data_IF_299875433156
#
_entry.id   IF_299875433156
#
_cell.length_a   1.000
_cell.length_b   1.000
_cell.length_c   1.000
_cell.angle_alpha   90.00
_cell.angle_beta   90.00
_cell.angle_gamma   90.00
#
_symmetry.space_group_name_H-M   'P 1'
#
loop_
_entity.id
_entity.type
_entity.pdbx_description
1 polymer ?
#
# COMPACT_ATOMS: atom_id res chain seq x y z
N UNK A 1 -15.24 -4.19 16.45
CA UNK A 1 -16.50 -4.43 17.15
C UNK A 1 -17.18 -2.39 17.01
N UNK A 2 -17.85 -2.56 17.54
CA UNK A 2 -19.43 -1.24 17.15
C UNK A 2 -18.62 -0.59 18.25
N UNK A 3 -18.11 0.71 18.15
CA UNK A 3 -17.73 1.88 19.12
C UNK A 3 -19.04 2.45 19.78
N UNK A 4 -18.92 2.36 21.35
CA UNK A 4 -20.56 2.37 21.84
C UNK A 4 -19.67 4.20 22.98
N UNK A 5 -21.00 5.30 22.92
CA UNK A 5 -20.36 6.43 23.75
C UNK A 5 -21.31 6.66 24.06
N UNK A 6 -21.24 6.59 25.80
CA UNK A 6 -22.18 7.41 26.37
C UNK A 6 -22.08 8.98 26.70
N UNK A 7 -23.21 9.21 26.04
CA UNK A 7 -23.18 10.62 26.08
C UNK A 7 -23.91 11.27 27.18
N UNK A 8 -24.09 11.82 28.05
CA UNK A 8 -24.48 12.28 29.31
C UNK A 8 -24.48 14.20 29.42
N UNK A 9 -25.72 14.56 30.28
CA UNK A 9 -25.45 15.82 30.94
C UNK A 9 -25.83 16.82 29.88
N UNK A 10 -25.84 18.22 29.97
CA UNK A 10 -26.57 18.90 29.07
C UNK A 10 -25.88 18.99 27.77
N UNK A 11 -25.28 18.02 27.20
CA UNK A 11 -25.24 17.68 25.33
C UNK A 11 -25.73 16.89 25.39
N UNK A 12 -26.57 15.65 26.21
CA UNK A 12 -27.40 14.82 26.03
C UNK A 12 -29.14 15.78 25.91
N UNK A 13 -29.11 16.64 26.71
CA UNK A 13 -30.39 17.59 26.91
C UNK A 13 -30.54 18.06 25.60
N UNK A 14 -29.60 18.47 25.27
CA UNK A 14 -29.12 19.55 24.14
C UNK A 14 -29.64 18.57 22.76
N UNK A 15 -28.95 17.56 22.73
CA UNK A 15 -28.89 16.44 21.73
C UNK A 15 -30.68 15.80 21.50
N UNK A 16 -31.26 15.84 22.46
CA UNK A 16 -32.64 15.47 22.56
C UNK A 16 -33.81 16.26 22.31
N UNK A 17 -33.35 17.87 22.47
CA UNK A 17 -34.31 18.96 22.14
C UNK A 17 -34.13 18.99 20.95
N UNK A 18 -33.08 18.65 19.72
CA UNK A 18 -32.92 18.63 18.33
C UNK A 18 -33.86 17.60 17.94
N UNK A 19 -34.12 16.50 18.47
CA UNK A 19 -35.01 15.54 17.89
C UNK A 19 -36.19 15.42 18.22
N UNK A 20 -36.84 16.31 19.57
CA UNK A 20 -38.11 17.02 20.30
C UNK A 20 -38.78 17.76 19.03
N UNK A 21 -37.28 18.87 18.45
CA UNK A 21 -37.73 20.11 17.45
C UNK A 21 -37.79 19.36 15.86
N UNK A 22 -37.61 18.15 15.49
CA UNK A 22 -37.85 17.86 14.45
C UNK A 22 -36.65 17.83 13.63
N UNK A 23 -35.51 17.93 13.91
CA UNK A 23 -34.41 18.25 12.81
C UNK A 23 -33.67 16.86 12.77
N UNK A 24 -33.75 15.91 13.99
CA UNK A 24 -33.34 14.78 13.38
C UNK A 24 -34.37 13.94 14.19
N UNK A 25 -34.33 12.80 13.43
CA UNK A 25 -35.10 11.57 13.77
C UNK A 25 -34.87 10.89 15.27
N UNK A 26 -33.73 10.85 15.55
CA UNK A 26 -32.96 10.17 16.64
C UNK A 26 -31.58 10.93 17.47
N UNK A 27 -31.31 10.97 18.55
CA UNK A 27 -30.17 11.16 19.38
C UNK A 27 -28.78 10.41 18.65
N UNK A 28 -28.71 9.42 18.01
CA UNK A 28 -28.30 8.51 16.99
C UNK A 28 -27.66 9.21 15.98
N UNK A 29 -28.46 9.56 15.08
CA UNK A 29 -28.59 10.46 14.29
C UNK A 29 -27.99 11.75 14.12
N UNK A 30 -28.51 12.31 14.87
CA UNK A 30 -27.81 13.73 15.69
C UNK A 30 -26.41 13.84 16.03
N UNK A 31 -25.69 12.77 16.12
CA UNK A 31 -24.76 12.32 16.59
C UNK A 31 -23.73 12.14 15.55
N UNK A 32 -24.39 11.17 14.87
CA UNK A 32 -23.39 10.68 13.36
C UNK A 32 -23.38 11.65 12.87
N UNK A 33 -24.22 12.69 12.94
CA UNK A 33 -24.07 14.09 11.72
C UNK A 33 -22.99 15.16 12.54
N UNK A 34 -23.19 15.27 13.33
CA UNK A 34 -21.82 15.38 14.32
C UNK A 34 -20.57 15.21 13.51
N UNK A 35 -20.46 13.63 14.35
CA UNK A 35 -19.21 13.50 14.03
C UNK A 35 -18.67 13.25 12.39
N UNK A 36 -19.62 13.04 11.46
CA UNK A 36 -19.29 13.99 9.90
C UNK A 36 -19.24 14.67 9.61
N UNK A 37 -19.85 16.08 10.68
CA UNK A 37 -19.12 17.48 10.58
C UNK A 37 -18.26 17.68 10.94
N UNK A 38 -17.64 17.33 12.41
CA UNK A 38 -15.81 17.03 12.70
C UNK A 38 -15.07 16.79 11.81
N UNK A 39 -15.51 15.77 11.22
CA UNK A 39 -13.92 14.94 9.57
C UNK A 39 -13.95 16.04 8.64
N UNK A 40 -14.98 16.71 7.94
CA UNK A 40 -15.34 17.37 7.29
C UNK A 40 -14.49 19.00 7.55
N UNK A 41 -15.01 19.15 8.78
CA UNK A 41 -13.45 20.49 9.32
C UNK A 41 -11.87 19.97 9.51
N UNK A 42 -11.92 18.79 9.73
CA UNK A 42 -10.32 17.95 9.86
C UNK A 42 -9.36 18.44 8.25
N UNK A 43 -8.57 18.97 7.91
CA UNK A 43 -7.67 18.53 7.10
C UNK A 43 -6.95 16.98 7.31
N UNK A 44 -7.79 16.00 6.98
CA UNK A 44 -7.37 14.48 7.19
C UNK A 44 -6.19 14.09 6.64
N UNK A 45 -5.78 14.68 5.51
CA UNK A 45 -4.80 14.96 4.78
C UNK A 45 -3.40 15.52 5.37
N UNK A 46 -3.54 16.41 5.34
CA UNK A 46 -2.69 16.88 6.82
C UNK A 46 -2.17 16.60 8.01
N UNK A 47 -3.21 15.59 8.75
CA UNK A 47 -3.24 15.09 9.77
C UNK A 47 -2.33 13.38 9.37
N UNK A 48 -2.81 13.36 8.23
CA UNK A 48 -2.88 11.84 7.87
C UNK A 48 -0.66 12.05 7.81
N UNK A 49 -0.51 13.17 6.74
CA UNK A 49 1.20 13.77 6.48
C UNK A 49 2.14 13.90 7.91
N UNK A 50 1.44 14.51 8.89
CA UNK A 50 1.92 14.33 10.81
C UNK A 50 2.01 13.25 10.77
N UNK A 51 1.04 12.00 11.08
CA UNK A 51 1.58 10.88 11.46
C UNK A 51 2.14 9.97 10.62
N UNK A 52 2.44 10.23 9.38
CA UNK A 52 3.35 10.27 8.40
C UNK A 52 5.13 10.37 8.72
N UNK A 53 4.91 11.59 8.87
CA UNK A 53 6.34 12.20 9.21
C UNK A 53 6.81 12.19 10.89
N UNK A 54 6.14 11.89 11.80
CA UNK A 54 6.28 12.10 12.82
C UNK A 54 6.26 10.77 13.72
N UNK A 55 5.46 9.81 13.40
CA UNK A 55 4.83 8.77 13.76
C UNK A 55 5.32 7.38 12.81
N UNK A 56 5.85 7.67 11.93
CA UNK A 56 6.20 6.48 11.12
C UNK A 56 5.56 5.40 10.76
N UNK A 57 4.25 6.58 10.05
CA UNK A 57 3.14 5.25 9.85
C UNK A 57 3.04 5.13 8.41
N UNK A 58 3.24 3.79 7.90
CA UNK A 58 3.21 3.59 6.79
C UNK A 58 2.03 4.45 5.70
N UNK A 59 2.31 4.04 4.49
CA UNK A 59 1.68 5.09 3.33
C UNK A 59 0.29 4.17 3.55
N UNK A 60 0.36 3.01 3.66
CA UNK A 60 -1.36 2.11 3.54
C UNK A 60 -2.01 2.98 4.76
N UNK A 61 -1.21 2.93 5.65
CA UNK A 61 -1.69 3.61 7.27
C UNK A 61 -2.68 5.03 6.34
N UNK A 62 -1.81 5.82 6.04
CA UNK A 62 -2.00 7.35 6.06
C UNK A 62 -2.81 7.32 4.79
N UNK A 63 -3.42 6.37 4.10
CA UNK A 63 -4.27 5.98 2.27
C UNK A 63 -5.60 6.13 3.47
N UNK A 64 -5.49 4.80 4.40
CA UNK A 64 -6.78 4.00 5.00
C UNK A 64 -7.13 5.39 6.18
N UNK A 65 -6.23 6.06 6.85
CA UNK A 65 -6.69 7.06 7.85
C UNK A 65 -7.68 8.53 6.70
N UNK A 66 -6.34 8.69 5.89
CA UNK A 66 -7.18 10.19 4.91
C UNK A 66 -8.44 9.98 4.24
N UNK A 67 -8.57 8.65 4.01
CA UNK A 67 -9.51 8.16 2.79
C UNK A 67 -9.55 8.62 1.61
N UNK A 68 -7.91 8.30 1.24
CA UNK A 68 -7.55 8.97 -0.25
C UNK A 68 -7.41 7.49 -0.99
N UNK A 69 -6.62 7.61 -2.03
CA UNK A 69 -5.97 6.60 -3.07
C UNK A 69 -4.89 6.74 -2.54
N UNK A 70 -3.49 5.94 -2.99
CA UNK A 70 -2.23 5.93 -3.07
C UNK A 70 -1.89 7.02 -4.01
N UNK A 71 -2.05 7.43 -5.33
CA UNK A 71 -1.65 8.47 -6.17
C UNK A 71 -2.46 9.61 -5.17
N UNK A 72 -3.56 9.98 -4.94
CA UNK A 72 -3.94 11.17 -4.43
C UNK A 72 -3.08 11.22 -3.08
N UNK A 73 -2.82 10.54 -2.35
CA UNK A 73 -1.82 10.90 -0.88
C UNK A 73 -0.51 11.00 -1.31
N UNK A 74 0.02 10.46 -2.64
CA UNK A 74 1.32 10.60 -3.19
C UNK A 74 1.57 12.03 -3.54
N UNK A 75 0.73 12.09 -4.49
CA UNK A 75 0.55 14.03 -4.91
C UNK A 75 0.38 14.98 -4.05
N UNK A 76 -0.63 14.56 -3.08
CA UNK A 76 -0.45 15.73 -1.66
C UNK A 76 1.05 15.57 -1.05
N UNK A 77 1.04 15.10 -0.74
CA UNK A 77 3.00 14.79 -0.18
C UNK A 77 3.90 15.36 -0.74
N UNK A 78 3.88 15.06 -2.16
CA UNK A 78 4.61 15.97 -3.03
C UNK A 78 4.47 17.20 -3.19
N UNK A 79 3.23 17.80 -3.35
CA UNK A 79 2.66 19.29 -2.86
C UNK A 79 3.11 20.15 -1.78
N UNK A 80 3.59 19.04 -0.67
CA UNK A 80 3.97 19.41 0.65
C UNK A 80 5.74 19.67 0.57
N UNK A 81 6.05 19.05 -0.28
CA UNK A 81 8.01 18.67 -0.33
C UNK A 81 8.22 17.84 0.78
N UNK A 82 7.61 16.53 0.86
CA UNK A 82 7.59 15.19 1.63
C UNK A 82 7.37 14.17 0.83
N UNK A 83 8.45 13.79 -0.17
CA UNK A 83 8.29 12.53 -0.67
C UNK A 83 8.29 11.51 0.45
N UNK A 84 7.32 10.55 -0.22
CA UNK A 84 7.34 9.07 -0.05
C UNK A 84 8.53 8.35 0.03
N UNK A 85 9.11 7.56 1.61
CA UNK A 85 9.81 6.78 1.35
C UNK A 85 8.95 5.32 0.99
N UNK A 86 9.20 5.21 -0.52
CA UNK A 86 9.03 3.79 -0.84
C UNK A 86 10.32 3.28 -1.93
N UNK A 87 9.64 2.22 -2.59
CA UNK A 87 11.20 1.57 -3.38
C UNK A 87 12.42 0.81 -2.16
N UNK A 88 13.42 0.80 -2.69
CA UNK A 88 14.32 -0.05 -1.88
C UNK A 88 15.38 1.15 -1.91
N UNK A 89 15.65 1.16 -0.56
CA UNK A 89 16.84 2.16 0.42
C UNK A 89 18.11 1.83 -0.09
N UNK A 90 17.97 0.31 0.02
CA UNK A 90 19.51 -0.16 0.02
C UNK A 90 19.54 -0.94 -1.46
N UNK A 91 20.72 -1.65 -2.13
CA UNK A 91 20.64 -2.93 -2.55
C UNK A 91 20.07 -3.86 -2.16
N UNK A 92 20.17 -3.98 -0.72
CA UNK A 92 20.09 -5.76 -0.06
C UNK A 92 18.62 -5.61 -0.08
N UNK A 93 17.93 -4.28 -0.25
CA UNK A 93 16.31 -4.63 -0.45
C UNK A 93 15.61 -5.22 -1.97
N UNK A 94 16.48 -5.12 -2.88
CA UNK A 94 16.25 -5.96 -4.09
C UNK A 94 17.38 -7.35 -4.28
N UNK A 95 16.27 -8.18 -4.64
CA UNK A 95 17.07 -9.50 -4.51
C UNK A 95 16.19 -10.62 -5.87
N UNK A 96 17.18 -11.57 -6.18
CA UNK A 96 16.55 -12.43 -6.83
C UNK A 96 15.52 -13.62 -6.18
N UNK A 97 13.70 -13.59 -6.75
CA UNK A 97 12.36 -14.49 -5.61
C UNK A 97 13.12 -15.34 -6.59
N UNK A 98 13.05 -16.53 -5.21
CA UNK A 98 13.58 -17.71 -5.34
C UNK A 98 12.19 -18.79 -4.91
N UNK A 99 11.00 -18.01 -4.58
CA UNK A 99 9.64 -19.21 -4.33
C UNK A 99 8.59 -17.68 -4.45
N UNK A 100 7.58 -18.37 -3.86
CA UNK A 100 6.17 -17.57 -4.10
C UNK A 100 6.16 -16.23 -3.49
N UNK A 101 5.42 -15.41 -3.74
CA UNK A 101 5.73 -14.25 -3.01
C UNK A 101 4.15 -13.29 -2.57
N UNK A 102 4.40 -12.86 -1.46
CA UNK A 102 3.04 -12.30 -1.22
C UNK A 102 3.33 -10.77 -1.31
N UNK A 103 2.03 -10.09 -2.00
CA UNK A 103 2.42 -8.76 -2.76
C UNK A 103 1.25 -7.75 -1.15
N UNK A 104 2.11 -6.35 -1.09
CA UNK A 104 1.01 -5.76 -0.31
C UNK A 104 0.23 -4.69 -0.87
N UNK A 105 -0.66 -4.12 -1.23
CA UNK A 105 -1.75 -3.21 -1.46
C UNK A 105 -0.63 -2.49 -2.14
N UNK A 106 -0.38 -1.58 -1.78
CA UNK A 106 0.89 -0.33 -2.25
C UNK A 106 1.62 -1.05 -3.36
N UNK A 107 2.57 -1.97 -3.18
CA UNK A 107 2.99 -2.94 -4.65
C UNK A 107 2.46 -3.57 -5.33
N UNK A 108 1.43 -4.00 -5.39
CA UNK A 108 0.23 -4.38 -6.36
C UNK A 108 -0.13 -3.02 -7.16
N UNK A 109 -0.69 -1.72 -6.61
CA UNK A 109 -0.61 -0.75 -7.40
C UNK A 109 0.48 -0.32 -8.23
N UNK A 110 1.78 -0.18 -7.51
CA UNK A 110 3.44 0.28 -8.12
C UNK A 110 3.37 -0.62 -9.48
N UNK A 111 3.17 -2.33 -9.18
CA UNK A 111 3.58 -3.17 -10.20
C UNK A 111 2.35 -2.55 -11.63
N UNK A 112 1.18 -2.80 -11.09
CA UNK A 112 0.14 -2.48 -12.33
C UNK A 112 0.58 -1.13 -13.30
N UNK A 113 1.28 -0.22 -12.33
CA UNK A 113 1.44 1.15 -12.74
C UNK A 113 2.82 1.40 -13.77
N UNK A 114 3.40 0.66 -13.21
CA UNK A 114 4.87 0.42 -14.04
C UNK A 114 4.99 -1.13 -14.97
N UNK A 115 6.21 -1.16 -15.86
CA UNK A 115 6.38 -1.75 -16.52
C UNK A 115 6.67 -3.36 -15.93
N UNK A 116 6.80 -3.19 -14.23
CA UNK A 116 6.76 -4.23 -13.67
C UNK A 116 5.87 -5.19 -14.01
N UNK A 117 4.79 -5.17 -14.65
CA UNK A 117 3.10 -5.74 -14.54
C UNK A 117 3.95 -7.11 -15.38
N UNK A 118 4.15 -6.43 -16.59
CA UNK A 118 5.17 -7.21 -17.92
C UNK A 118 6.06 -8.20 -17.55
N UNK A 119 6.98 -7.74 -16.64
CA UNK A 119 7.85 -8.48 -16.03
C UNK A 119 7.42 -10.09 -15.05
N UNK A 120 6.61 -9.43 -14.58
CA UNK A 120 6.07 -10.46 -13.33
C UNK A 120 4.74 -10.98 -14.44
N UNK A 121 4.37 -11.02 -15.59
CA UNK A 121 3.96 -11.28 -16.11
C UNK A 121 4.19 -12.77 -16.58
N UNK A 122 5.55 -12.39 -16.76
CA UNK A 122 6.72 -13.12 -17.83
C UNK A 122 6.97 -14.28 -16.78
N UNK A 123 7.42 -13.61 -15.46
CA UNK A 123 8.05 -14.68 -14.63
C UNK A 123 6.97 -15.80 -13.75
N UNK A 124 5.36 -15.52 -13.72
CA UNK A 124 4.59 -16.05 -13.22
C UNK A 124 4.44 -17.28 -14.57
N UNK A 125 4.60 -16.74 -15.34
CA UNK A 125 4.08 -17.94 -16.64
C UNK A 125 5.67 -19.28 -16.49
N UNK A 126 6.66 -18.88 -15.78
CA UNK A 126 7.67 -19.34 -15.25
C UNK A 126 7.77 -20.11 -14.58
N UNK A 127 6.73 -19.77 -13.67
CA UNK A 127 6.16 -21.02 -12.69
C UNK A 127 6.54 -20.13 -10.97
N UNK A 128 6.80 -18.75 -11.08
CA UNK A 128 6.83 -18.22 -10.04
C UNK A 128 4.99 -17.43 -9.50
N UNK A 129 5.16 -18.02 -8.57
CA UNK A 129 3.63 -17.59 -7.92
C UNK A 129 3.76 -15.78 -7.45
N UNK A 130 2.47 -15.18 -7.77
CA UNK A 130 2.22 -13.92 -7.08
C UNK A 130 0.81 -14.12 -5.96
N UNK A 131 1.28 -13.71 -4.84
CA UNK A 131 -0.03 -13.97 -3.80
C UNK A 131 -0.07 -12.33 -3.51
N UNK A 132 -1.86 -11.90 -3.16
CA UNK A 132 -2.56 -10.99 -2.63
C UNK A 132 -3.19 -10.82 -1.83
N UNK A 133 -3.85 -10.28 -0.91
CA UNK A 133 -5.06 -10.24 -0.23
C UNK A 133 -6.51 -10.43 -1.08
N UNK A 134 -7.45 -10.86 -1.10
CA UNK A 134 -8.36 -10.81 -1.38
C UNK A 134 -9.40 -9.54 -1.68
N UNK A 135 -8.70 -8.74 -0.65
CA UNK A 135 -9.14 -7.25 -0.68
C UNK A 135 -8.74 -6.39 -1.56
N UNK A 136 -7.52 -6.59 -2.33
CA UNK A 136 -7.41 -5.77 -3.28
C UNK A 136 -7.95 -6.09 -4.73
N UNK A 137 -8.42 -7.49 -5.19
CA UNK A 137 -9.17 -7.67 -6.01
C UNK A 137 -9.98 -6.85 -6.85
N UNK A 138 -10.81 -5.89 -6.83
CA UNK A 138 -11.54 -4.87 -7.51
C UNK A 138 -10.40 -3.56 -7.35
N UNK A 139 -9.18 -3.52 -7.09
CA UNK A 139 -8.47 -2.53 -7.29
C UNK A 139 -7.72 -3.38 -8.64
N UNK A 140 -6.87 -4.44 -8.24
CA UNK A 140 -6.58 -5.11 -9.21
C UNK A 140 -7.18 -5.33 -10.75
N UNK A 141 -8.72 -5.01 -10.59
CA UNK A 141 -9.42 -5.38 -11.83
C UNK A 141 -9.74 -4.08 -12.95
N UNK A 142 -9.76 -2.89 -12.16
CA UNK A 142 -9.46 -1.20 -12.46
C UNK A 142 -8.16 -1.17 -13.36
N UNK A 143 -7.53 -1.44 -12.24
CA UNK A 143 -5.56 -1.30 -12.80
C UNK A 143 -5.20 -1.73 -14.08
N UNK A 144 -5.79 -3.66 -14.14
CA UNK A 144 -6.17 -4.39 -15.60
C UNK A 144 -6.77 -3.83 -16.18
N UNK A 145 -8.21 -3.08 -16.56
CA UNK A 145 -8.99 -2.11 -17.57
C UNK A 145 -8.03 -1.71 -17.71
N UNK A 146 -7.62 -0.44 -16.97
CA UNK A 146 -6.65 0.94 -17.52
C UNK A 146 -5.54 0.57 -18.19
N UNK A 147 -4.66 -1.01 -18.16
CA UNK A 147 -3.97 -1.20 -19.02
C UNK A 147 -4.35 -2.11 -20.63
N UNK A 148 -5.71 -2.65 -20.52
CA UNK A 148 -6.12 -3.31 -21.39
C UNK A 148 -6.34 -2.00 -22.43
N UNK A 149 -7.11 -0.57 -21.84
CA UNK A 149 -7.34 0.15 -22.69
C UNK A 149 -6.36 0.86 -23.38
N UNK A 150 -4.72 0.66 -22.93
CA UNK A 150 -3.61 1.50 -23.37
C UNK A 150 -3.03 0.50 -24.13
N UNK A 151 -3.69 -0.92 -24.89
CA UNK A 151 -3.11 -1.70 -25.62
C UNK A 151 -2.13 -2.57 -24.75
N UNK A 152 -1.47 -2.48 -23.47
CA UNK A 152 -1.01 -3.45 -22.27
C UNK A 152 -1.74 -4.70 -21.83
N UNK A 153 -0.56 -5.72 -22.30
CA UNK A 153 -1.05 -7.16 -22.02
C UNK A 153 -1.85 -6.85 -19.82
N UNK A 154 -2.81 -7.36 -20.18
CA UNK A 154 -3.84 -7.05 -18.94
C UNK A 154 -4.03 -8.86 -17.99
N UNK A 155 -3.53 -9.86 -18.49
CA UNK A 155 -3.80 -10.89 -17.85
C UNK A 155 -3.49 -11.25 -16.58
N UNK A 156 -4.38 -11.66 -15.80
CA UNK A 156 -4.31 -11.70 -14.17
C UNK A 156 -3.44 -12.86 -14.19
N UNK A 157 -2.13 -12.69 -13.25
CA UNK A 157 -1.05 -12.96 -12.47
C UNK A 157 -1.02 -13.22 -11.03
N UNK A 158 -2.29 -12.60 -10.48
CA UNK A 158 -2.27 -12.51 -9.26
C UNK A 158 -3.01 -13.67 -8.65
N UNK A 159 -2.80 -14.65 -7.64
CA UNK A 159 -3.33 -15.73 -7.01
C UNK A 159 -4.19 -14.97 -5.85
N UNK A 160 -5.26 -14.88 -5.59
CA UNK A 160 -5.52 -13.76 -4.39
C UNK A 160 -5.56 -15.59 -3.47
N UNK A 161 -5.03 -14.57 -2.01
CA UNK A 161 -5.63 -15.11 -0.41
C UNK A 161 -6.45 -14.28 0.40
N UNK A 162 -6.85 -15.43 1.64
CA UNK A 162 -8.11 -15.11 2.63
C UNK A 162 -6.68 -14.75 3.49
N UNK A 163 -6.57 -13.79 3.64
CA UNK A 163 -6.20 -12.85 5.15
C UNK A 163 -6.46 -12.94 6.69
N UNK A 164 -6.16 -13.03 7.82
CA UNK A 164 -7.71 -13.14 8.79
C UNK A 164 -6.54 -11.71 9.10
N UNK A 165 -7.50 -10.20 9.34
CA UNK A 165 -7.56 -9.06 9.63
C UNK A 165 -8.22 -8.96 10.98
N UNK A 166 -7.00 -9.16 12.15
CA UNK A 166 -7.80 -8.96 13.68
C UNK A 166 -7.87 -7.64 13.37
N UNK A 167 -8.78 -7.42 14.65
CA UNK A 167 -9.31 -5.46 15.21
C UNK A 167 -8.07 -4.91 15.89
N UNK A 168 -7.53 -5.58 16.51
CA UNK A 168 -6.27 -5.10 17.37
C UNK A 168 -5.53 -3.64 16.32
N UNK A 169 -4.90 -2.73 17.02
CA UNK A 169 -4.32 -1.60 16.36
C UNK A 169 -2.86 -1.89 16.70
N UNK A 170 -2.08 -1.67 15.74
CA UNK A 170 -0.25 -1.96 16.08
C UNK A 170 -0.03 -0.89 16.86
N UNK A 171 0.73 -1.42 18.51
CA UNK A 171 0.67 -0.42 19.57
C UNK A 171 2.47 -0.76 19.14
N UNK A 172 2.91 0.23 18.63
CA UNK A 172 4.12 -0.24 18.70
C UNK A 172 4.93 1.56 17.66
N UNK A 173 6.18 1.65 17.20
CA UNK A 173 6.55 2.72 17.05
C UNK A 173 6.54 2.98 15.99
N UNK A 174 6.26 1.90 14.76
CA UNK A 174 6.02 2.02 13.14
C UNK A 174 4.55 2.07 13.79
N UNK A 175 3.54 2.63 12.70
CA UNK A 175 2.15 2.44 12.50
C UNK A 175 1.74 1.94 11.00
N UNK A 176 1.19 0.39 11.30
CA UNK A 176 0.70 -0.66 10.08
C UNK A 176 -0.57 -0.35 10.09
N UNK A 177 -1.34 -0.71 9.29
CA UNK A 177 -2.75 -0.95 9.31
C UNK A 177 -3.02 -2.47 9.23
N UNK A 178 -3.51 -2.56 10.31
CA UNK A 178 -4.47 -3.88 9.93
C UNK A 178 -4.54 -4.99 9.08
N UNK A 179 -4.41 -4.83 8.03
CA UNK A 179 -4.11 -5.89 6.75
C UNK A 179 -2.85 -5.87 6.99
N UNK A 180 -2.13 -5.28 6.53
CA UNK A 180 -0.32 -4.75 6.53
C UNK A 180 0.16 -6.04 7.68
N UNK A 181 -0.62 -5.62 9.11
CA UNK A 181 0.06 -6.88 9.94
C UNK A 181 -0.45 -7.92 9.78
N UNK A 182 -2.07 -8.45 9.15
CA UNK A 182 -2.33 -9.55 8.78
C UNK A 182 -1.29 -10.26 7.83
N UNK A 183 -0.81 -9.64 6.44
CA UNK A 183 -0.36 -10.09 5.49
C UNK A 183 1.14 -10.61 6.53
N UNK A 184 1.88 -9.61 7.06
CA UNK A 184 3.38 -10.27 7.95
C UNK A 184 2.87 -11.56 8.27
N UNK A 185 1.86 -11.56 9.41
CA UNK A 185 1.51 -12.89 9.70
C UNK A 185 1.47 -13.88 8.83
N UNK A 186 0.62 -14.00 7.91
CA UNK A 186 0.20 -14.53 6.57
C UNK A 186 1.23 -15.39 6.26
N UNK A 187 2.21 -14.08 5.55
CA UNK A 187 3.67 -14.56 5.15
C UNK A 187 4.87 -15.40 6.12
N UNK A 188 4.64 -15.18 7.09
CA UNK A 188 5.58 -15.70 8.49
C UNK A 188 5.45 -17.37 8.87
N UNK A 189 3.25 -17.30 8.64
CA UNK A 189 2.44 -18.66 8.33
C UNK A 189 3.22 -20.11 7.51
N UNK A 190 3.16 -19.05 6.36
CA UNK A 190 3.32 -19.63 5.24
C UNK A 190 5.11 -20.20 3.80
N UNK A 191 5.70 -19.11 5.38
CA UNK A 191 6.88 -18.81 4.99
C UNK A 191 7.27 -18.21 3.61
N UNK A 192 6.39 -17.33 3.13
CA UNK A 192 6.33 -16.42 2.12
C UNK A 192 7.61 -15.35 2.06
N UNK A 193 8.07 -15.11 1.20
CA UNK A 193 8.69 -13.47 0.72
C UNK A 193 7.88 -12.42 1.04
N UNK A 194 7.36 -11.32 1.70
CA UNK A 194 6.50 -10.57 1.59
C UNK A 194 7.28 -9.26 0.36
N UNK A 195 6.56 -8.64 -0.74
CA UNK A 195 7.15 -7.83 -1.07
C UNK A 195 6.43 -6.72 -1.07
N UNK A 196 6.90 -5.49 -0.49
CA UNK A 196 6.51 -4.69 0.40
C UNK A 196 7.20 -3.14 -0.37
N UNK A 197 6.53 -2.43 -1.05
CA UNK A 197 7.48 -0.76 -1.59
C UNK A 197 7.56 0.39 -0.41
N UNK A 198 6.82 -0.23 0.57
CA UNK A 198 6.76 0.36 1.73
C UNK A 198 7.72 -0.41 3.24
N UNK A 199 8.93 1.21 2.83
CA UNK A 199 9.72 1.06 3.91
C UNK A 199 9.78 0.63 5.16
N UNK A 200 8.34 1.28 5.69
CA UNK A 200 8.43 0.60 7.27
C UNK A 200 7.36 -0.11 7.48
N UNK A 201 6.84 -0.91 6.26
CA UNK A 201 6.00 -2.39 6.24
C UNK A 201 7.41 -3.38 6.17
N UNK A 202 8.00 -2.99 5.44
CA UNK A 202 9.17 -3.84 5.16
C UNK A 202 10.15 -4.32 6.38
N UNK A 203 10.44 -3.07 7.41
CA UNK A 203 10.38 -2.47 8.57
C UNK A 203 10.39 -3.09 9.52
N UNK A 204 8.64 -2.99 9.66
CA UNK A 204 8.26 -4.06 10.74
C UNK A 204 7.78 -5.44 10.28
N UNK A 205 7.64 -6.31 9.17
CA UNK A 205 8.21 -7.37 8.75
C UNK A 205 9.23 -8.14 9.57
N UNK A 206 10.87 -7.28 9.10
CA UNK A 206 11.73 -7.88 9.57
C UNK A 206 11.73 -8.23 11.16
N UNK A 207 11.11 -7.35 11.86
CA UNK A 207 11.03 -7.33 13.34
C UNK A 207 10.36 -8.78 14.04
N UNK A 208 9.41 -9.01 13.22
CA UNK A 208 8.74 -10.42 13.03
C UNK A 208 9.30 -12.13 12.25
N UNK A 209 10.78 -11.52 12.16
CA UNK A 209 11.62 -12.38 10.63
C UNK A 209 10.51 -12.90 9.63
N UNK A 210 10.54 -12.28 9.30
CA UNK A 210 9.24 -12.49 7.86
C UNK A 210 10.66 -11.76 6.51
N UNK A 211 10.78 -12.76 5.48
CA UNK A 211 11.74 -12.23 4.43
C UNK A 211 11.02 -11.32 3.92
N UNK A 212 11.58 -9.69 3.07
CA UNK A 212 11.07 -8.91 3.00
C UNK A 212 11.47 -8.30 1.46
N UNK A 213 11.49 -7.67 0.84
CA UNK A 213 11.95 -7.62 -0.67
C UNK A 213 10.97 -6.50 -1.08
N UNK A 214 11.80 -5.18 -2.26
CA UNK A 214 10.68 -4.13 -3.33
C UNK A 214 10.47 -5.14 -4.13
N UNK A 215 9.51 -4.17 -4.79
CA UNK A 215 9.16 -5.04 -5.98
C UNK A 215 10.02 -4.43 -7.22
N UNK A 216 11.17 -3.58 -6.78
CA UNK A 216 12.13 -3.96 -7.92
C UNK A 216 12.77 -5.32 -8.22
N UNK A 217 12.64 -6.50 -6.94
CA UNK A 217 13.30 -7.49 -7.12
C UNK A 217 12.62 -8.43 -8.08
N UNK A 218 11.52 -7.99 -8.91
CA UNK A 218 10.61 -8.61 -10.13
C UNK A 218 11.60 -8.29 -11.24
N UNK A 219 12.26 -7.47 -11.53
CA UNK A 219 13.14 -6.20 -12.46
C UNK A 219 14.45 -7.51 -12.12
N UNK A 220 14.84 -7.47 -10.95
CA UNK A 220 16.25 -7.91 -10.90
C UNK A 220 16.19 -9.40 -10.78
N UNK A 221 14.98 -10.32 -10.94
CA UNK A 221 14.63 -11.79 -11.10
C UNK A 221 14.52 -11.87 -12.70
N UNK A 222 13.63 -11.11 -13.49
CA UNK A 222 13.43 -11.58 -14.88
C UNK A 222 14.38 -10.87 -15.41
N UNK A 223 15.69 -10.02 -14.93
CA UNK A 223 16.77 -9.98 -15.73
C UNK A 223 17.91 -11.25 -15.88
N UNK A 224 17.37 -11.44 -14.26
CA UNK A 224 18.42 -12.63 -13.72
C UNK A 224 18.15 -14.06 -15.04
N UNK A 225 17.00 -14.32 -14.96
CA UNK A 225 16.69 -15.12 -15.68
C UNK A 225 16.20 -15.03 -17.32
N UNK A 226 15.82 -14.40 -17.94
CA UNK A 226 15.81 -13.53 -19.15
C UNK A 226 16.83 -12.78 -20.05
N UNK A 227 17.93 -12.31 -18.72
CA UNK A 227 18.60 -10.98 -19.41
C UNK A 227 17.96 -9.57 -19.64
N UNK A 228 18.95 -8.93 -20.08
CA UNK A 228 18.34 -7.29 -19.74
C UNK A 228 17.23 -6.80 -21.03
N UNK A 229 15.64 -6.76 -20.22
CA UNK A 229 14.58 -6.49 -21.46
C UNK A 229 14.97 -4.81 -22.58
N UNK A 230 14.67 -5.13 -23.32
CA UNK A 230 14.67 -4.14 -24.27
C UNK A 230 13.72 -2.62 -24.29
N UNK A 231 13.24 -2.63 -23.71
CA UNK A 231 12.56 -1.58 -22.17
C UNK A 231 12.66 -1.11 -20.84
N UNK A 232 14.43 -1.21 -20.46
CA UNK A 232 14.66 -1.43 -19.55
C UNK A 232 14.63 0.23 -18.74
N UNK A 233 14.27 1.17 -19.91
CA UNK A 233 14.28 2.65 -19.55
C UNK A 233 13.39 2.75 -19.06
N UNK A 234 12.84 2.27 -20.30
CA UNK A 234 11.11 2.70 -20.18
C UNK A 234 10.51 2.64 -18.59
N UNK A 235 10.65 1.15 -18.34
CA UNK A 235 10.68 0.65 -16.64
C UNK A 235 11.61 1.81 -15.47
N UNK A 236 12.27 2.39 -15.42
CA UNK A 236 12.75 2.88 -14.76
C UNK A 236 12.29 3.65 -15.08
N UNK A 237 11.45 4.73 -15.57
CA UNK A 237 11.09 6.39 -16.23
C UNK A 237 10.07 5.82 -16.03
N UNK A 238 9.14 4.80 -15.83
CA UNK A 238 7.53 4.52 -15.46
C UNK A 238 7.46 4.39 -13.87
N UNK A 239 8.52 3.66 -13.01
CA UNK A 239 9.08 3.48 -11.57
C UNK A 239 9.19 5.17 -11.00
N UNK A 240 10.11 5.84 -11.52
CA UNK A 240 10.33 7.14 -11.25
C UNK A 240 9.37 8.09 -11.22
N UNK A 241 8.58 7.81 -11.96
CA UNK A 241 7.22 8.78 -12.31
C UNK A 241 6.22 8.12 -11.13
N UNK A 242 6.04 7.13 -10.36
CA UNK A 242 5.47 6.69 -8.90
C UNK A 242 6.71 7.37 -7.78
N UNK A 243 7.41 8.23 -7.86
CA UNK A 243 8.73 8.55 -7.15
C UNK A 243 9.37 7.21 -6.37
N UNK A 244 9.28 6.04 -6.79
CA UNK A 244 10.16 4.94 -6.16
C UNK A 244 11.28 5.08 -6.02
N UNK A 245 12.02 4.39 -4.66
CA UNK A 245 13.31 5.05 -4.66
C UNK A 245 13.95 3.79 -4.86
N UNK A 246 15.30 4.19 -6.34
CA UNK A 246 15.53 2.47 -6.85
C UNK A 246 17.42 3.20 -6.46
N UNK A 247 18.06 2.38 -5.80
CA UNK A 247 19.48 2.72 -5.75
C UNK A 247 20.10 2.75 -7.33
N UNK A 248 21.14 3.69 -6.91
CA UNK A 248 21.84 4.27 -8.10
C UNK A 248 22.80 2.97 -8.55
N UNK A 249 23.51 2.57 -7.91
CA UNK A 249 24.20 1.26 -8.33
C UNK A 249 23.64 0.08 -8.88
N UNK A 250 21.80 -0.08 -8.57
CA UNK A 250 21.06 -0.97 -9.14
C UNK A 250 20.81 -0.64 -10.42
N UNK A 251 20.52 0.67 -10.91
CA UNK A 251 20.09 1.56 -11.74
C UNK A 251 21.10 1.26 -12.91
N UNK A 252 22.35 2.08 -12.29
CA UNK A 252 23.91 1.73 -13.40
C UNK A 252 23.54 0.03 -14.23
N UNK A 253 23.38 -0.57 -13.00
CA UNK A 253 23.84 -2.07 -13.54
C UNK A 253 22.72 -2.71 -14.54
N UNK A 254 21.56 -2.01 -14.03
CA UNK A 254 20.31 -2.18 -15.58
C UNK A 254 20.75 -1.71 -16.56
N UNK A 255 21.15 -0.61 -16.62
CA UNK A 255 21.15 -0.05 -17.79
C UNK A 255 22.19 -0.78 -18.36
N UNK A 256 23.22 -1.17 -17.84
CA UNK A 256 24.74 -1.70 -18.38
C UNK A 256 25.55 -0.54 -18.11
N UNK A 257 25.61 0.50 -17.59
CA UNK A 257 26.71 1.09 -16.66
C UNK A 257 27.63 0.78 -16.42
N UNK A 258 28.98 0.11 -16.47
CA UNK A 258 29.80 -0.49 -16.00
C UNK A 258 30.70 0.62 -15.64
N UNK A 259 31.43 0.58 -14.98
CA UNK A 259 32.35 1.20 -14.31
C UNK A 259 33.92 0.89 -13.86
#
# INVERSE_FOLDING_TARGET
MPVSVEISGLLERRLRRLVDLGLYSSVSEAVRDAVRALFERLDLRALALELYTVREASLGYVVEFSGETFEGIIDYMLSRGVPPVIGALNPVDIGVLGGPVLLDPLTVHVIYKSYLADMALKLNDSGLKFYAPHVVAPQVQVLEAIRARRGLNSRFFIEYVEVNVGEEESYGRILVTPLERALVDYARSEGLTLLSDDVRVRSYALRYGVKTLSSLSIAETYITMFGKPPNIEDALMSLKAIPLIIPREVEERWLGITR
#
